data_IF_711425359037
#
_entry.id   IF_711425359037
#
_cell.length_a   1.000
_cell.length_b   1.000
_cell.length_c   1.000
_cell.angle_alpha   90.00
_cell.angle_beta   90.00
_cell.angle_gamma   90.00
#
_symmetry.space_group_name_H-M   'P 1'
#
loop_
_entity.id
_entity.type
_entity.pdbx_description
1 polymer ?
#
# COMPACT_ATOMS: atom_id res chain seq x y z
N UNK A 1 -8.63 5.92 19.77
CA UNK A 1 -8.04 7.63 19.29
C UNK A 1 -6.78 7.16 19.43
N UNK A 2 -5.91 7.49 18.32
CA UNK A 2 -4.31 7.15 18.65
C UNK A 2 -3.62 8.61 19.08
N UNK A 3 -2.52 8.68 19.99
CA UNK A 3 -1.90 9.44 20.26
C UNK A 3 -0.61 9.94 19.34
N UNK A 4 -0.70 11.37 19.33
CA UNK A 4 0.49 11.58 18.32
C UNK A 4 1.36 12.78 19.04
N UNK A 5 2.68 12.24 19.02
CA UNK A 5 3.55 12.92 19.42
C UNK A 5 4.03 14.45 18.56
N UNK A 6 3.90 15.39 18.46
CA UNK A 6 4.49 16.46 17.27
C UNK A 6 5.51 17.18 18.18
N UNK A 7 6.61 17.39 17.56
CA UNK A 7 7.63 18.88 17.70
C UNK A 7 6.93 19.87 17.17
N UNK A 8 6.66 20.98 17.70
CA UNK A 8 6.21 22.18 17.17
C UNK A 8 7.38 23.72 17.56
N UNK A 9 7.52 24.09 16.72
CA UNK A 9 8.84 25.17 17.32
C UNK A 9 7.94 26.10 18.23
N UNK A 10 9.25 26.87 19.08
CA UNK A 10 8.11 28.02 20.45
C UNK A 10 7.44 28.93 19.76
N UNK A 11 7.69 29.72 18.53
CA UNK A 11 7.04 30.35 18.51
C UNK A 11 5.81 29.90 17.38
N UNK A 12 5.63 28.71 17.05
CA UNK A 12 4.17 28.21 16.16
C UNK A 12 3.55 28.09 17.84
N UNK A 13 3.93 27.37 18.67
CA UNK A 13 3.01 27.04 20.48
C UNK A 13 2.89 27.75 20.92
N UNK A 14 3.19 29.09 21.03
CA UNK A 14 2.80 30.36 21.09
C UNK A 14 1.52 31.15 20.46
N UNK A 15 1.88 31.46 19.05
CA UNK A 15 0.83 31.66 18.30
C UNK A 15 -0.37 30.91 18.73
N UNK A 16 -0.28 29.18 18.67
CA UNK A 16 -1.38 28.62 18.71
C UNK A 16 -2.08 28.77 20.04
N UNK A 17 -1.09 28.44 21.18
CA UNK A 17 -2.05 29.22 22.38
C UNK A 17 -3.05 30.36 22.91
N UNK A 18 -2.27 31.37 22.00
CA UNK A 18 -2.97 32.80 22.19
C UNK A 18 -4.55 32.63 21.38
N UNK A 19 -4.40 31.50 19.73
CA UNK A 19 -5.07 31.87 19.25
C UNK A 19 -6.59 30.63 19.79
N UNK A 20 -6.06 29.62 20.64
CA UNK A 20 -6.96 28.86 21.03
C UNK A 20 -7.70 29.70 22.71
N UNK A 21 -7.15 30.66 23.18
CA UNK A 21 -7.89 31.51 24.45
C UNK A 21 -8.47 32.46 23.50
N UNK A 22 -8.01 32.80 22.61
CA UNK A 22 -9.26 34.03 22.04
C UNK A 22 -10.44 33.19 21.46
N UNK A 23 -10.20 31.89 20.87
CA UNK A 23 -11.60 31.02 20.05
C UNK A 23 -12.62 30.16 21.38
N UNK A 24 -11.88 30.32 22.74
CA UNK A 24 -12.22 29.72 23.59
C UNK A 24 -12.08 28.31 23.93
N UNK A 25 -11.31 27.67 22.90
CA UNK A 25 -10.94 26.38 22.69
C UNK A 25 -9.71 25.96 23.49
N UNK A 26 -9.79 24.32 23.84
CA UNK A 26 -8.58 23.78 24.35
C UNK A 26 -7.17 23.33 23.33
N UNK A 27 -6.13 23.77 23.31
CA UNK A 27 -5.28 23.57 22.37
C UNK A 27 -5.29 22.59 21.54
N UNK A 28 -5.83 21.34 22.04
CA UNK A 28 -5.46 19.90 22.05
C UNK A 28 -6.70 20.00 20.79
N UNK A 29 -7.69 20.71 20.94
CA UNK A 29 -9.06 20.44 20.14
C UNK A 29 -9.04 21.65 18.65
N UNK A 30 -7.86 22.43 19.44
CA UNK A 30 -7.23 23.35 17.99
C UNK A 30 -6.39 22.99 16.98
N UNK A 31 -5.94 21.82 17.75
CA UNK A 31 -4.67 21.20 17.01
C UNK A 31 -6.01 20.09 16.14
N UNK A 32 -6.50 19.21 16.65
CA UNK A 32 -7.43 18.54 15.94
C UNK A 32 -8.49 19.51 14.76
N UNK A 33 -8.82 20.20 15.17
CA UNK A 33 -9.25 20.82 14.09
C UNK A 33 -8.89 21.31 12.84
N UNK A 34 -7.37 21.85 13.31
CA UNK A 34 -6.89 22.14 12.50
C UNK A 34 -5.62 21.22 11.33
N UNK A 35 -6.07 20.14 12.06
CA UNK A 35 -5.46 18.79 10.91
C UNK A 35 -6.84 18.31 10.40
N UNK A 36 -8.03 18.49 10.95
CA UNK A 36 -9.12 18.19 10.01
C UNK A 36 -9.20 19.09 8.64
N UNK A 37 -9.22 20.30 8.73
CA UNK A 37 -9.39 21.16 8.05
C UNK A 37 -8.27 21.06 7.03
N UNK A 38 -7.17 21.11 7.27
CA UNK A 38 -6.09 20.80 6.69
C UNK A 38 -6.50 19.35 5.54
N UNK A 39 -6.70 18.54 5.79
CA UNK A 39 -7.31 17.05 5.20
C UNK A 39 -8.70 17.45 4.36
N UNK A 40 -9.17 18.17 4.71
CA UNK A 40 -10.42 18.81 3.97
C UNK A 40 -9.51 19.92 2.44
N UNK A 41 -8.85 20.47 3.01
CA UNK A 41 -8.10 20.84 1.87
C UNK A 41 -6.97 20.46 0.68
N UNK A 42 -6.81 19.43 1.54
CA UNK A 42 -5.67 18.40 0.75
C UNK A 42 -6.47 17.35 0.22
N UNK A 43 -7.71 17.04 0.29
CA UNK A 43 -8.92 16.03 0.00
C UNK A 43 -9.49 17.04 -1.41
N UNK A 44 -9.39 18.14 -1.28
CA UNK A 44 -10.34 19.25 -2.32
C UNK A 44 -8.89 19.60 -3.16
N UNK A 45 -7.95 18.97 -3.02
CA UNK A 45 -6.73 19.73 -4.05
C UNK A 45 -6.54 18.44 -5.31
N UNK A 46 -7.45 19.39 -6.69
CA UNK A 46 -7.11 17.97 -7.88
C UNK A 46 -5.71 17.26 -7.82
N UNK A 47 -4.84 18.49 -7.45
CA UNK A 47 -3.10 17.65 -8.18
C UNK A 47 -3.07 16.86 -7.02
N UNK A 48 -3.56 16.53 -5.58
CA UNK A 48 -3.60 15.20 -4.76
C UNK A 48 -4.63 13.79 -5.01
N UNK A 49 -5.55 14.24 -5.79
CA UNK A 49 -6.27 13.72 -6.39
C UNK A 49 -5.85 12.73 -7.58
N UNK A 50 -4.60 13.16 -8.46
CA UNK A 50 -4.11 12.59 -9.86
C UNK A 50 -3.41 11.47 -8.89
N UNK A 51 -2.60 12.06 -7.85
CA UNK A 51 -1.30 11.41 -7.19
C UNK A 51 -2.16 10.05 -6.44
N UNK A 52 -3.12 10.21 -5.69
CA UNK A 52 -4.53 9.39 -5.13
C UNK A 52 -4.67 8.43 -6.12
N UNK A 53 -5.38 8.31 -7.18
CA UNK A 53 -5.38 7.41 -8.46
C UNK A 53 -4.38 6.61 -8.65
N UNK A 54 -2.50 7.21 -8.92
CA UNK A 54 -1.48 6.86 -9.23
C UNK A 54 -1.06 6.11 -7.94
N UNK A 55 -1.53 6.78 -6.71
CA UNK A 55 -1.24 5.53 -5.90
C UNK A 55 -2.08 4.52 -5.58
N UNK A 56 -3.44 4.20 -5.81
CA UNK A 56 -4.28 3.20 -5.99
C UNK A 56 -3.93 2.15 -6.70
N UNK A 57 -3.39 2.35 -7.87
CA UNK A 57 -3.09 1.84 -9.45
C UNK A 57 -1.42 1.24 -8.98
N UNK A 58 -0.83 1.41 -7.99
CA UNK A 58 0.40 0.78 -7.66
C UNK A 58 0.33 0.01 -6.14
N UNK A 59 -1.23 0.17 -5.43
CA UNK A 59 -1.54 -0.69 -4.53
C UNK A 59 -2.24 -1.84 -5.30
N UNK A 60 -3.13 -1.76 -5.89
CA UNK A 60 -4.01 -2.67 -6.55
C UNK A 60 -3.01 -3.64 -7.40
N UNK A 61 -1.79 -3.22 -8.28
CA UNK A 61 -0.70 -4.08 -8.80
C UNK A 61 -0.12 -4.52 -7.84
N UNK A 62 0.36 -4.26 -7.02
CA UNK A 62 1.10 -4.66 -5.66
C UNK A 62 0.06 -6.03 -4.95
N UNK A 63 -0.85 -6.18 -4.86
CA UNK A 63 -2.05 -6.59 -4.51
C UNK A 63 -1.71 -7.44 -5.00
N UNK A 64 -2.25 -8.04 -6.39
CA UNK A 64 -2.70 -8.61 -7.83
C UNK A 64 -1.10 -9.33 -7.83
N UNK A 65 0.51 -8.72 -7.87
CA UNK A 65 1.33 -9.52 -7.56
C UNK A 65 1.68 -10.38 -5.84
N UNK A 66 0.79 -9.86 -5.28
CA UNK A 66 0.93 -10.63 -3.75
C UNK A 66 0.01 -11.78 -3.63
N UNK A 67 -1.40 -11.55 -4.40
CA UNK A 67 -2.54 -12.90 -4.65
C UNK A 67 -1.77 -13.62 -5.31
N UNK A 68 -1.30 -13.32 -6.53
CA UNK A 68 -0.65 -14.38 -7.64
C UNK A 68 0.61 -14.72 -6.85
N UNK A 69 1.50 -14.28 -6.23
CA UNK A 69 2.84 -15.21 -5.52
C UNK A 69 1.77 -15.77 -4.66
N UNK A 70 0.88 -15.39 -3.74
CA UNK A 70 -0.18 -16.61 -3.12
C UNK A 70 -0.95 -17.67 -3.61
N UNK A 71 -1.33 -17.21 -4.50
CA UNK A 71 -2.21 -17.99 -5.17
C UNK A 71 -0.98 -19.33 -6.43
N UNK A 72 0.22 -19.17 -6.18
CA UNK A 72 1.50 -19.79 -6.94
C UNK A 72 1.78 -20.45 -6.09
N UNK A 73 1.91 -20.07 -4.36
CA UNK A 73 2.47 -20.86 -3.58
C UNK A 73 1.39 -22.16 -3.07
N UNK A 74 -0.20 -21.78 -3.04
CA UNK A 74 -1.01 -22.60 -2.35
C UNK A 74 -1.80 -23.51 -3.07
N UNK A 75 -1.81 -23.13 -4.96
CA UNK A 75 -1.93 -23.37 -5.90
C UNK A 75 -1.51 -24.87 -6.47
N UNK A 76 0.26 -24.90 -5.82
CA UNK A 76 0.80 -25.99 -6.45
C UNK A 76 0.41 -27.00 -5.36
N UNK A 77 -0.77 -27.65 -4.40
CA UNK A 77 -0.70 -28.69 -3.85
C UNK A 77 -2.62 -29.33 -3.43
N UNK A 78 -2.78 -29.17 -5.55
CA UNK A 78 -4.24 -30.09 -5.30
C UNK A 78 -4.27 -30.81 -6.93
N UNK A 79 -3.44 -31.08 -6.94
CA UNK A 79 -3.49 -32.62 -7.69
C UNK A 79 -4.36 -32.88 -9.13
N UNK A 80 -3.64 -33.70 -10.11
CA UNK A 80 -4.44 -34.48 -11.29
C UNK A 80 -2.85 -34.53 -11.98
N UNK A 81 -2.30 -35.38 -12.05
CA UNK A 81 -1.81 -36.49 -12.64
C UNK A 81 -1.61 -36.97 -13.43
N UNK A 82 -0.93 -38.05 -13.94
CA UNK A 82 0.06 -38.28 -15.17
C UNK A 82 -0.14 -38.51 -16.28
N UNK A 83 0.20 -38.33 -17.73
CA UNK A 83 0.30 -39.07 -19.11
C UNK A 83 1.17 -38.89 -20.30
N UNK A 84 1.72 -39.44 -20.01
CA UNK A 84 2.39 -40.22 -21.39
C UNK A 84 3.84 -39.39 -21.77
N UNK A 85 5.27 -39.62 -20.91
CA UNK A 85 6.06 -39.78 -21.67
C UNK A 85 6.07 -40.75 -23.04
N UNK A 86 6.86 -40.38 -24.15
CA UNK A 86 7.49 -41.33 -24.76
C UNK A 86 9.04 -40.50 -24.36
N UNK A 87 9.50 -41.63 -24.11
CA UNK A 87 10.96 -42.09 -23.94
C UNK A 87 12.22 -42.21 -25.17
N UNK A 88 12.69 -40.69 -25.11
CA UNK A 88 13.86 -40.93 -25.81
C UNK A 88 14.51 -41.92 -25.13
N UNK A 89 15.19 -42.98 -25.76
CA UNK A 89 16.65 -43.67 -26.59
C UNK A 89 16.74 -44.57 -26.18
N UNK A 90 17.75 -44.63 -26.96
CA UNK A 90 18.75 -45.83 -27.39
C UNK A 90 18.64 -46.94 -27.69
N UNK A 91 19.35 -47.12 -29.10
CA UNK A 91 20.35 -48.54 -29.35
C UNK A 91 20.54 -48.84 -31.02
N UNK A 92 22.04 -49.31 -31.02
CA UNK A 92 22.85 -50.36 -31.63
C UNK A 92 22.48 -49.61 -33.22
N UNK A 93 23.16 -49.04 -34.01
CA UNK A 93 24.02 -50.52 -35.14
C UNK A 93 24.29 -52.08 -35.23
N UNK A 94 23.34 -52.48 -36.44
CA UNK A 94 24.86 -53.47 -36.64
C UNK A 94 25.45 -53.31 -38.45
N UNK A 95 26.12 -54.10 -38.71
CA UNK A 95 26.32 -53.81 -40.46
C UNK A 95 25.94 -55.06 -41.02
N UNK A 96 25.84 -54.86 -42.25
CA UNK A 96 26.93 -55.31 -43.22
C UNK A 96 26.23 -54.97 -45.13
N UNK A 97 26.67 -54.65 -46.04
CA UNK A 97 26.48 -55.22 -47.19
C UNK A 97 28.25 -55.80 -47.78
#
# INVERSE_FOLDING_TARGET
MKTLAIRLDDDVHARLVILAKLADVSLTDAIRQAIESQIQVMSSDPALSAKAEALREEIDREAREQQGALSLLFGATTEAAPAKAPSSTTTARPRKS
#
